data_IF_770085016785
#
_entry.id   IF_770085016785
#
_cell.length_a   1.000
_cell.length_b   1.000
_cell.length_c   1.000
_cell.angle_alpha   90.00
_cell.angle_beta   90.00
_cell.angle_gamma   90.00
#
_symmetry.space_group_name_H-M   'P 1'
#
loop_
_entity.id
_entity.type
_entity.pdbx_description
1 polymer ?
#
# COMPACT_ATOMS: atom_id res chain seq x y z
N UNK A 1 -23.55 44.11 -13.09
CA UNK A 1 -23.83 43.34 -11.91
C UNK A 1 -22.51 42.63 -11.82
N UNK A 2 -22.15 42.42 -10.61
CA UNK A 2 -20.61 41.86 -10.04
C UNK A 2 -21.45 40.57 -9.78
N UNK A 3 -20.16 39.21 -10.07
CA UNK A 3 -20.16 37.85 -8.97
C UNK A 3 -20.02 36.77 -10.27
N UNK A 4 -19.19 37.05 -11.63
CA UNK A 4 -18.21 36.07 -11.60
C UNK A 4 -18.08 34.82 -10.50
N UNK A 5 -18.79 34.07 -9.91
CA UNK A 5 -18.83 32.86 -8.79
C UNK A 5 -16.99 32.58 -8.70
N UNK A 6 -16.37 32.54 -7.72
CA UNK A 6 -14.77 32.60 -8.24
C UNK A 6 -15.03 30.95 -8.03
N UNK A 7 -14.32 30.28 -9.15
CA UNK A 7 -13.68 28.62 -8.54
C UNK A 7 -13.98 28.04 -7.83
N UNK A 8 -15.56 27.57 -7.18
CA UNK A 8 -15.36 26.96 -6.19
C UNK A 8 -14.15 25.10 -6.32
N UNK A 9 -13.21 25.40 -5.79
CA UNK A 9 -11.80 24.49 -5.52
C UNK A 9 -13.22 23.24 -5.70
N UNK A 10 -12.84 22.22 -6.88
CA UNK A 10 -13.04 21.23 -7.11
C UNK A 10 -12.18 20.35 -6.21
N UNK A 11 -12.73 19.98 -5.65
CA UNK A 11 -12.29 19.22 -3.55
C UNK A 11 -11.38 17.84 -4.76
N UNK A 12 -10.11 17.89 -4.92
CA UNK A 12 -9.68 17.31 -5.62
C UNK A 12 -8.94 16.62 -3.98
N UNK A 13 -9.16 15.29 -4.41
CA UNK A 13 -9.51 14.30 -3.33
C UNK A 13 -8.30 14.11 -2.53
N UNK A 14 -8.05 14.83 -1.70
CA UNK A 14 -6.40 14.33 -0.78
C UNK A 14 -6.08 12.99 -1.01
N UNK A 15 -4.89 13.07 -1.90
CA UNK A 15 -4.46 11.48 -1.88
C UNK A 15 -4.24 11.09 -0.78
N UNK A 16 -4.53 10.23 0.25
CA UNK A 16 -3.78 9.80 1.53
C UNK A 16 -2.64 9.60 1.73
N UNK A 17 -2.14 10.80 2.47
CA UNK A 17 -0.49 11.19 2.72
C UNK A 17 -0.27 9.95 4.07
N UNK A 18 0.46 9.58 3.58
CA UNK A 18 1.44 8.33 4.75
C UNK A 18 2.69 9.12 4.90
N UNK A 19 2.61 8.69 5.94
CA UNK A 19 4.06 9.48 7.14
C UNK A 19 4.37 8.17 7.98
N UNK A 20 5.44 9.18 8.77
CA UNK A 20 6.01 8.12 10.31
C UNK A 20 4.97 7.95 11.58
N UNK A 21 3.82 8.51 11.38
CA UNK A 21 2.84 8.62 12.52
C UNK A 21 1.46 7.34 11.88
N UNK A 22 1.81 7.52 10.93
CA UNK A 22 1.08 6.37 10.10
C UNK A 22 0.27 4.83 10.72
N UNK A 23 -0.65 4.60 11.71
CA UNK A 23 -0.58 3.32 11.80
C UNK A 23 -0.74 2.20 11.29
N UNK A 24 -0.13 1.04 11.12
CA UNK A 24 0.33 -0.33 10.03
C UNK A 24 -1.26 -0.68 9.90
N UNK A 25 -1.97 -0.59 10.41
CA UNK A 25 -3.71 -1.07 10.15
C UNK A 25 -4.13 -0.01 8.79
N UNK A 26 -3.99 1.27 9.29
CA UNK A 26 -4.50 2.26 7.89
C UNK A 26 -3.34 2.36 6.80
N UNK A 27 -2.32 1.64 7.10
CA UNK A 27 -1.08 1.74 5.86
C UNK A 27 -1.65 0.49 4.89
N UNK A 28 -2.38 -0.61 5.86
CA UNK A 28 -2.79 -1.80 4.74
C UNK A 28 -3.91 -1.57 4.68
N UNK A 29 -4.92 -0.96 5.02
CA UNK A 29 -6.26 -0.67 4.44
C UNK A 29 -6.15 0.32 2.86
N UNK A 30 -5.19 1.31 2.94
CA UNK A 30 -4.37 1.96 2.32
C UNK A 30 -4.29 1.66 0.69
N UNK A 31 -3.22 0.27 1.39
CA UNK A 31 -2.39 -0.54 0.25
C UNK A 31 -3.90 -1.67 -0.41
N UNK A 32 -4.52 -1.78 0.89
CA UNK A 32 -5.61 -2.93 -0.06
C UNK A 32 -6.75 -1.92 -0.79
N UNK A 33 -6.88 -0.87 -0.67
CA UNK A 33 -8.21 -0.24 -1.22
C UNK A 33 -7.16 0.62 -2.39
N UNK A 34 -5.80 0.52 -2.48
CA UNK A 34 -5.29 0.90 -4.23
C UNK A 34 -5.51 0.03 -4.77
N UNK A 35 -5.11 -2.01 -4.05
CA UNK A 35 -5.00 -2.47 -5.21
C UNK A 35 -6.47 -2.98 -6.04
N UNK A 36 -7.25 -3.03 -5.10
CA UNK A 36 -8.66 -3.17 -5.44
C UNK A 36 -8.94 -2.23 -6.49
N UNK A 37 -8.99 -0.82 -6.19
CA UNK A 37 -9.15 0.21 -7.18
C UNK A 37 -8.48 -0.10 -8.47
N UNK A 38 -7.44 -0.76 -8.38
CA UNK A 38 -6.46 -1.35 -9.63
C UNK A 38 -7.21 -2.68 -10.52
N UNK A 39 -8.39 -2.81 -9.60
CA UNK A 39 -8.69 -4.45 -9.93
C UNK A 39 -7.84 -5.62 -9.70
N UNK A 40 -6.77 -5.50 -8.73
CA UNK A 40 -5.85 -6.60 -8.22
C UNK A 40 -6.61 -7.00 -7.06
N UNK A 41 -6.71 -8.14 -7.10
CA UNK A 41 -7.43 -9.38 -5.62
C UNK A 41 -5.59 -9.67 -4.88
N UNK A 42 -5.99 -9.21 -3.56
CA UNK A 42 -4.93 -9.12 -2.99
C UNK A 42 -5.22 -9.75 -1.47
N UNK A 43 -4.93 -10.78 -0.60
CA UNK A 43 -4.97 -11.02 0.83
C UNK A 43 -3.26 -10.50 1.13
N UNK A 44 -3.91 -9.99 2.32
CA UNK A 44 -2.97 -9.40 3.37
C UNK A 44 -2.54 -11.05 4.34
N UNK A 45 -1.08 -11.30 4.04
CA UNK A 45 -0.63 -12.58 4.64
C UNK A 45 0.74 -12.23 5.43
N UNK A 46 1.05 -13.16 6.42
CA UNK A 46 2.01 -12.40 7.24
C UNK A 46 1.70 -11.96 8.72
N UNK A 47 2.92 -12.21 9.65
CA UNK A 47 3.15 -11.80 10.87
C UNK A 47 2.54 -10.34 11.06
N UNK A 48 2.05 -9.46 10.26
CA UNK A 48 1.46 -8.09 9.87
C UNK A 48 -0.18 -8.27 10.26
N UNK A 49 -0.74 -9.34 9.58
CA UNK A 49 -2.06 -9.28 10.11
C UNK A 49 -2.32 -9.93 11.11
N UNK A 50 -1.39 -10.40 12.18
CA UNK A 50 -1.32 -10.91 13.56
C UNK A 50 -1.38 -9.74 14.34
N UNK A 51 -0.65 -8.83 14.02
CA UNK A 51 -0.26 -7.97 14.94
C UNK A 51 -1.04 -6.39 14.61
N UNK A 52 -1.70 -6.72 13.71
CA UNK A 52 -3.01 -5.08 13.59
C UNK A 52 -3.59 -6.29 14.93
N UNK A 53 -3.93 -7.59 15.65
CA UNK A 53 -4.27 -7.61 16.59
C UNK A 53 -4.04 -8.18 17.91
N UNK A 54 -2.49 -8.29 17.57
CA UNK A 54 -1.79 -8.75 18.89
C UNK A 54 -0.81 -7.91 19.98
N UNK A 55 -1.27 -6.67 19.65
CA UNK A 55 -0.29 -5.53 20.64
C UNK A 55 0.87 -5.51 20.45
N UNK A 56 1.38 -5.57 18.71
CA UNK A 56 2.95 -5.21 18.61
C UNK A 56 4.02 -5.73 18.87
N UNK A 57 3.59 -7.31 18.89
CA UNK A 57 4.64 -8.12 19.84
C UNK A 57 4.98 -8.89 18.60
N UNK A 58 5.21 -8.81 17.88
CA UNK A 58 6.11 -9.49 16.30
C UNK A 58 6.59 -8.44 15.54
N UNK A 59 8.40 -8.56 15.57
CA UNK A 59 9.24 -7.72 14.93
C UNK A 59 9.31 -7.38 13.81
N UNK A 60 8.56 -7.56 12.87
CA UNK A 60 8.22 -7.36 11.57
C UNK A 60 7.58 -5.92 10.94
N UNK A 61 8.37 -5.07 9.98
CA UNK A 61 7.77 -3.84 9.81
C UNK A 61 6.63 -3.90 8.26
N UNK A 62 7.17 -5.46 7.85
CA UNK A 62 6.49 -5.03 6.35
C UNK A 62 5.35 -5.94 6.90
N UNK A 63 4.29 -5.68 5.45
CA UNK A 63 2.95 -5.70 4.95
C UNK A 63 2.51 -6.59 3.69
N UNK A 64 3.29 -7.86 3.73
CA UNK A 64 3.45 -9.31 2.37
C UNK A 64 1.46 -9.34 2.09
N UNK A 65 1.53 -8.67 1.11
CA UNK A 65 0.53 -8.78 0.51
C UNK A 65 0.41 -10.18 -0.60
N UNK A 66 -0.43 -11.25 -1.02
CA UNK A 66 -0.17 -12.20 -1.71
C UNK A 66 -1.16 -11.71 -3.31
N UNK A 67 -1.28 -12.00 -4.04
CA UNK A 67 -1.75 -11.95 -5.35
C UNK A 67 -1.29 -12.82 -6.62
N UNK A 68 -2.09 -12.67 -7.11
CA UNK A 68 -1.51 -13.38 -8.75
C UNK A 68 -1.26 -12.19 -9.93
N UNK A 69 -1.20 -10.49 -9.52
CA UNK A 69 -1.17 -9.77 -10.55
C UNK A 69 0.24 -9.75 -10.32
N UNK A 70 0.50 -9.14 -11.55
CA UNK A 70 2.28 -8.80 -12.72
C UNK A 70 2.91 -7.45 -11.29
N UNK A 71 4.20 -8.01 -11.29
CA UNK A 71 5.14 -6.68 -10.95
C UNK A 71 4.76 -5.18 -11.59
N UNK A 72 4.65 -5.12 -12.75
CA UNK A 72 3.85 -4.02 -13.31
C UNK A 72 2.65 -3.35 -12.76
N UNK A 73 1.58 -4.01 -12.64
CA UNK A 73 0.17 -3.62 -12.57
C UNK A 73 0.45 -3.44 -10.66
N UNK A 74 1.27 -3.97 -10.09
CA UNK A 74 1.24 -3.83 -8.90
C UNK A 74 1.78 -2.37 -8.43
N UNK A 75 2.83 -1.97 -8.86
CA UNK A 75 3.98 -0.56 -8.97
C UNK A 75 2.75 0.39 -9.13
N UNK A 76 2.45 -0.08 -10.48
CA UNK A 76 1.51 1.44 -10.58
C UNK A 76 0.40 1.24 -9.60
N UNK A 77 -0.36 0.58 -9.09
CA UNK A 77 -1.32 0.74 -7.99
C UNK A 77 -1.14 1.48 -6.78
N UNK A 78 0.57 0.94 -6.25
CA UNK A 78 0.79 1.31 -4.98
C UNK A 78 1.97 2.63 -4.86
N UNK A 79 2.52 3.45 -6.56
CA UNK A 79 2.96 4.65 -6.83
C UNK A 79 2.15 5.45 -6.29
N UNK A 80 1.39 5.94 -6.37
CA UNK A 80 -0.04 6.68 -5.99
C UNK A 80 0.20 6.72 -4.58
N UNK A 81 0.42 6.22 -3.76
CA UNK A 81 0.41 6.07 -2.21
C UNK A 81 1.57 6.52 -1.87
N UNK A 82 2.50 6.68 -2.60
CA UNK A 82 4.24 7.17 -2.82
C UNK A 82 5.04 5.93 -2.02
N UNK A 83 4.74 4.70 -2.33
CA UNK A 83 5.63 3.39 -2.55
C UNK A 83 6.14 2.97 -3.47
N UNK A 84 7.57 2.85 -3.65
CA UNK A 84 8.78 2.75 -4.61
C UNK A 84 9.14 1.50 -4.48
N UNK A 85 9.97 0.99 -5.39
CA UNK A 85 10.32 -0.69 -5.38
C UNK A 85 12.21 0.16 -5.52
N UNK A 86 12.80 -0.39 -4.21
CA UNK A 86 14.55 -0.18 -4.64
C UNK A 86 15.20 -0.54 -5.87
N UNK A 87 14.98 -1.59 -6.55
CA UNK A 87 15.46 -2.47 -7.33
C UNK A 87 14.36 -3.40 -8.06
N UNK A 88 14.93 -3.56 -9.34
CA UNK A 88 13.76 -4.51 -10.40
C UNK A 88 13.50 -5.55 -9.98
N UNK A 89 14.46 -6.34 -9.04
CA UNK A 89 14.72 -7.88 -8.51
C UNK A 89 13.99 -7.48 -7.23
N UNK A 90 13.50 -6.51 -6.23
CA UNK A 90 13.30 -5.77 -4.86
C UNK A 90 11.73 -6.58 -5.10
N UNK A 91 11.39 -7.33 -3.81
CA UNK A 91 9.80 -7.89 -3.90
C UNK A 91 9.25 -6.53 -2.78
N UNK A 92 10.34 -5.85 -2.12
CA UNK A 92 9.66 -4.80 -1.00
C UNK A 92 9.53 -3.74 -1.85
N UNK A 93 8.81 -2.73 -1.26
CA UNK A 93 8.42 -1.08 -1.59
C UNK A 93 8.80 -0.59 -0.43
N UNK A 94 9.29 0.37 -0.53
CA UNK A 94 9.14 1.53 0.42
C UNK A 94 8.69 2.53 0.50
N UNK A 95 7.94 3.59 1.59
CA UNK A 95 7.51 4.80 1.61
C UNK A 95 8.90 5.80 1.76
N UNK A 96 9.31 6.97 1.43
CA UNK A 96 9.92 7.85 2.14
C UNK A 96 9.77 8.56 3.46
N UNK A 97 8.86 8.10 4.15
CA UNK A 97 8.37 9.15 5.10
C UNK A 97 8.09 7.63 6.40
N UNK A 98 7.53 6.63 6.06
CA UNK A 98 6.95 5.76 6.85
C UNK A 98 8.08 4.48 6.92
N UNK A 99 7.87 3.77 8.44
CA UNK A 99 8.46 2.92 8.39
C UNK A 99 8.12 1.58 8.37
N UNK A 100 6.96 1.20 7.44
CA UNK A 100 6.79 0.40 7.06
C UNK A 100 7.07 -0.11 5.55
N UNK A 101 7.25 -0.85 5.49
CA UNK A 101 7.53 -1.95 3.98
C UNK A 101 6.04 -2.39 3.27
N UNK A 102 6.06 -2.55 2.35
CA UNK A 102 5.33 -3.38 1.07
C UNK A 102 5.74 -4.60 0.93
N UNK A 103 5.34 -5.72 0.86
CA UNK A 103 6.11 -6.55 0.36
C UNK A 103 5.23 -7.47 -0.75
N UNK A 104 5.34 -8.01 -1.93
CA UNK A 104 4.62 -9.15 -2.53
C UNK A 104 5.31 -10.61 -2.61
N UNK A 105 5.26 -11.24 -1.90
CA UNK A 105 5.81 -12.64 -1.84
C UNK A 105 5.44 -13.20 -3.45
N UNK A 106 6.19 -14.10 -3.85
CA UNK A 106 5.51 -15.11 -4.86
C UNK A 106 4.30 -16.13 -4.42
N UNK A 107 3.24 -16.66 -5.20
CA UNK A 107 2.50 -17.38 -4.80
C UNK A 107 3.21 -18.70 -4.30
N UNK A 108 2.67 -19.26 -3.49
CA UNK A 108 3.43 -21.06 -3.28
C UNK A 108 3.83 -21.64 -4.35
N UNK A 109 5.46 -21.53 -4.30
CA UNK A 109 5.79 -22.50 -5.76
C UNK A 109 5.28 -23.82 -4.91
N UNK A 110 4.07 -24.58 -5.96
CA UNK A 110 4.56 -25.98 -5.47
C UNK A 110 5.18 -26.12 -6.41
N UNK A 111 5.90 -26.74 -5.63
CA UNK A 111 7.07 -27.60 -6.32
C UNK A 111 6.24 -28.40 -6.84
N UNK A 112 6.38 -28.90 -8.26
CA UNK A 112 6.40 -29.70 -9.47
C UNK A 112 7.85 -30.11 -9.92
#
# INVERSE_FOLDING_TARGET
MNGDDPDEPVSRSAMPEIDQNTPVAKVAALVSQALEAAGIEATLSGGGAVSIFSANAYESRDLDFVTSAGGPAIERAIARLGFHRRSRLAREFDHPTSPWYVEFPPGPLGKL
#
